data_IF_633282455810
#
_entry.id   IF_633282455810
#
_cell.length_a   1.000
_cell.length_b   1.000
_cell.length_c   1.000
_cell.angle_alpha   90.00
_cell.angle_beta   90.00
_cell.angle_gamma   90.00
#
_symmetry.space_group_name_H-M   'P 1'
#
loop_
_entity.id
_entity.type
_entity.pdbx_description
1 polymer ?
#
# COMPACT_ATOMS: atom_id res chain seq x y z
N UNK A 1 16.43 25.30 -1.66
CA UNK A 1 14.64 24.62 -1.83
C UNK A 1 14.30 23.07 -2.56
N UNK A 2 14.27 21.99 -1.64
CA UNK A 2 14.25 20.62 -2.26
C UNK A 2 12.81 20.38 -3.73
N UNK A 3 12.96 20.57 -4.14
CA UNK A 3 11.79 20.06 -5.32
C UNK A 3 10.54 19.38 -5.05
N UNK A 4 9.80 19.74 -5.28
CA UNK A 4 8.80 18.80 -4.01
C UNK A 4 8.53 17.26 -5.06
N UNK A 5 9.13 16.98 -3.87
CA UNK A 5 9.02 15.24 -3.92
C UNK A 5 7.56 14.56 -3.93
N UNK A 6 6.41 15.18 -4.58
CA UNK A 6 5.60 13.99 -4.70
C UNK A 6 5.69 12.77 -4.51
N UNK A 7 4.87 12.15 -3.21
CA UNK A 7 5.36 10.90 -3.20
C UNK A 7 4.26 9.83 -4.30
N UNK A 8 4.64 9.53 -5.60
CA UNK A 8 3.67 8.74 -6.38
C UNK A 8 3.56 7.82 -5.86
N UNK A 9 2.18 7.02 -6.02
CA UNK A 9 1.94 5.60 -5.57
C UNK A 9 0.98 5.07 -6.87
N UNK A 10 1.42 3.97 -7.36
CA UNK A 10 0.93 2.98 -8.90
C UNK A 10 -0.57 3.10 -8.94
N UNK A 11 -1.22 3.35 -7.58
CA UNK A 11 -2.70 3.56 -7.43
C UNK A 11 -3.38 3.65 -6.18
N UNK A 12 -4.69 4.38 -6.40
CA UNK A 12 -4.81 4.60 -5.02
C UNK A 12 -6.74 3.52 -5.10
N UNK A 13 -7.38 3.52 -3.83
CA UNK A 13 -8.51 2.66 -3.55
C UNK A 13 -9.19 3.23 -2.54
N UNK A 14 -10.69 3.97 -2.65
CA UNK A 14 -11.34 4.23 -1.34
C UNK A 14 -11.76 3.08 -1.24
N UNK A 15 -11.83 2.87 0.46
CA UNK A 15 -12.49 2.42 1.18
C UNK A 15 -12.91 3.19 2.33
N UNK A 16 -14.11 2.71 3.11
CA UNK A 16 -15.02 3.28 3.98
C UNK A 16 -14.44 5.02 4.04
N UNK A 17 -14.39 5.92 2.78
CA UNK A 17 -14.40 6.69 3.13
C UNK A 17 -12.65 7.24 3.06
N UNK A 18 -11.74 6.60 3.49
CA UNK A 18 -10.42 6.90 3.51
C UNK A 18 -9.40 6.30 2.28
N UNK A 19 -8.53 7.11 1.95
CA UNK A 19 -8.16 6.76 0.49
C UNK A 19 -6.69 5.62 1.23
N UNK A 20 -6.52 4.19 0.05
CA UNK A 20 -5.73 3.62 0.32
C UNK A 20 -4.55 3.32 -0.43
N UNK A 21 -3.36 4.16 -0.96
CA UNK A 21 -2.42 3.85 -1.61
C UNK A 21 -2.00 2.36 -2.19
N UNK A 22 -1.97 1.96 -3.10
CA UNK A 22 -1.28 0.75 -3.53
C UNK A 22 0.17 0.85 -4.28
N UNK A 23 0.95 0.08 -3.56
CA UNK A 23 2.18 -0.21 -4.52
C UNK A 23 2.56 -1.58 -5.39
N UNK A 24 2.68 -1.96 -6.38
CA UNK A 24 2.71 -3.47 -7.20
C UNK A 24 4.02 -3.42 -7.65
N UNK A 25 4.61 -4.91 -7.00
CA UNK A 25 5.83 -5.09 -7.88
C UNK A 25 5.53 -6.77 -8.23
N UNK A 26 6.42 -6.90 -9.29
CA UNK A 26 6.31 -7.78 -9.95
C UNK A 26 7.68 -8.85 -9.08
N UNK A 27 8.65 -8.29 -8.54
CA UNK A 27 10.04 -8.87 -8.33
C UNK A 27 10.41 -8.49 -7.00
N UNK A 28 11.47 -8.82 -6.51
CA UNK A 28 12.17 -8.09 -5.33
C UNK A 28 12.57 -7.20 -5.08
N UNK A 29 13.04 -6.46 -6.13
CA UNK A 29 13.67 -5.38 -6.05
C UNK A 29 12.76 -3.66 -5.83
N UNK A 30 13.26 -2.95 -5.19
CA UNK A 30 12.27 -1.91 -5.07
C UNK A 30 12.01 -1.55 -3.52
N UNK A 31 12.23 -0.57 -2.93
CA UNK A 31 12.31 0.00 -1.41
C UNK A 31 10.68 0.67 -1.44
N UNK A 32 10.04 0.42 -0.95
CA UNK A 32 8.50 0.89 -0.59
C UNK A 32 8.65 2.50 -0.25
N UNK A 33 9.91 3.17 -0.42
CA UNK A 33 10.10 4.27 -0.50
C UNK A 33 8.89 5.65 -0.51
N UNK A 34 8.21 5.40 -1.68
CA UNK A 34 7.07 6.31 -2.12
C UNK A 34 5.61 6.10 -1.62
N UNK A 35 5.80 4.32 -0.93
CA UNK A 35 4.48 4.32 0.03
C UNK A 35 4.60 4.35 1.22
N UNK A 36 5.96 4.51 1.72
CA UNK A 36 5.93 5.01 2.93
C UNK A 36 6.08 6.42 3.09
N UNK A 37 6.28 7.33 1.74
CA UNK A 37 6.18 8.58 2.27
C UNK A 37 5.09 9.50 1.78
N UNK A 38 3.86 8.56 1.49
CA UNK A 38 2.62 9.04 1.04
C UNK A 38 1.66 8.79 2.43
N UNK A 39 2.31 7.79 2.96
CA UNK A 39 1.38 7.23 4.62
C UNK A 39 1.81 7.91 5.29
N UNK A 40 2.67 8.59 5.23
CA UNK A 40 3.28 9.66 6.47
C UNK A 40 3.15 11.44 6.36
N UNK A 41 2.86 11.64 4.57
CA UNK A 41 2.46 12.84 4.50
C UNK A 41 0.97 12.95 4.15
N UNK A 42 0.16 12.05 4.03
CA UNK A 42 -1.14 11.52 4.29
C UNK A 42 -1.58 10.82 5.63
N UNK A 43 -2.35 10.71 6.88
CA UNK A 43 -3.34 10.14 7.46
C UNK A 43 -3.37 9.17 6.54
N UNK A 44 -3.45 8.50 6.36
CA UNK A 44 -3.63 7.21 5.32
C UNK A 44 -3.14 5.67 6.33
N UNK A 45 -5.28 5.65 6.94
CA UNK A 45 -4.23 4.34 7.87
C UNK A 45 -3.43 2.82 7.41
N UNK A 46 -3.56 2.42 6.15
CA UNK A 46 -2.87 1.74 5.86
C UNK A 46 -2.51 1.93 4.58
N UNK A 47 -1.67 1.23 3.93
CA UNK A 47 -0.96 0.91 2.64
C UNK A 47 -1.04 -0.23 2.19
N UNK A 48 -0.67 -0.73 1.07
CA UNK A 48 -1.12 -1.94 0.33
C UNK A 48 0.03 -1.97 -0.76
N UNK A 49 0.23 -3.32 -0.27
CA UNK A 49 1.61 -3.71 -1.30
C UNK A 49 1.56 -5.10 -1.47
N UNK A 50 1.09 -5.37 -2.99
CA UNK A 50 0.83 -6.47 -4.11
C UNK A 50 2.31 -6.90 -4.28
N UNK A 51 2.33 -8.45 -4.76
CA UNK A 51 3.58 -9.17 -5.11
C UNK A 51 3.51 -10.48 -4.69
N UNK A 52 4.51 -11.13 -5.28
CA UNK A 52 4.81 -12.62 -4.45
C UNK A 52 5.21 -12.84 -3.61
N UNK A 53 5.49 -11.83 -2.01
CA UNK A 53 5.64 -11.93 -0.81
C UNK A 53 4.52 -12.78 -0.54
N UNK A 54 4.24 -13.41 0.79
CA UNK A 54 3.49 -13.78 1.46
C UNK A 54 2.95 -12.90 2.30
N UNK A 55 1.65 -13.45 2.34
CA UNK A 55 0.59 -12.47 3.24
C UNK A 55 1.09 -12.11 4.50
N UNK A 56 1.13 -10.61 5.02
CA UNK A 56 1.21 -10.27 5.98
C UNK A 56 1.37 -8.81 6.30
N UNK A 57 0.67 -8.40 8.08
CA UNK A 57 0.72 -7.14 7.97
C UNK A 57 1.52 -6.46 9.14
N UNK A 58 1.90 -5.37 8.94
CA UNK A 58 3.22 -5.34 9.67
C UNK A 58 3.49 -3.49 9.47
N UNK A 59 3.17 -2.51 10.66
CA UNK A 59 3.24 -0.95 10.73
C UNK A 59 2.82 -0.61 9.62
N UNK A 60 1.35 -0.90 9.70
CA UNK A 60 0.37 -0.61 8.81
C UNK A 60 0.28 -0.33 7.00
N UNK A 61 0.88 -1.43 7.06
CA UNK A 61 1.37 -2.30 5.83
C UNK A 61 0.74 -3.31 5.63
N UNK A 62 0.31 -3.23 4.55
CA UNK A 62 -0.50 -5.12 4.16
C UNK A 62 0.19 -5.58 2.82
N UNK A 63 0.66 -6.51 2.81
CA UNK A 63 1.51 -7.03 1.66
C UNK A 63 0.97 -8.47 1.18
N UNK A 64 0.09 -8.29 0.42
CA UNK A 64 -1.05 -9.04 -0.39
C UNK A 64 -0.23 -9.77 -1.54
N UNK A 65 -0.40 -11.39 -1.70
CA UNK A 65 -0.01 -11.58 -2.80
C UNK A 65 -0.58 -11.64 -3.93
N UNK A 66 -0.59 -12.13 -5.24
CA UNK A 66 -1.41 -11.67 -6.47
C UNK A 66 -2.69 -12.64 -6.24
N UNK A 67 -2.64 -13.72 -5.88
CA UNK A 67 -3.53 -14.90 -5.92
C UNK A 67 -4.81 -14.62 -4.58
N UNK A 68 -4.15 -13.65 -3.62
CA UNK A 68 -5.15 -12.96 -3.11
C UNK A 68 -6.12 -11.61 -3.18
N UNK A 69 -5.75 -11.23 -4.28
CA UNK A 69 -6.23 -9.90 -4.90
C UNK A 69 -7.59 -9.80 -4.32
N UNK A 70 -8.69 -10.75 -5.13
CA UNK A 70 -10.03 -10.81 -4.88
C UNK A 70 -10.57 -10.45 -3.20
N UNK A 71 -9.45 -11.38 -2.47
CA UNK A 71 -9.68 -10.98 -1.17
C UNK A 71 -9.27 -9.52 -0.73
N UNK A 72 -8.67 -8.54 -1.60
CA UNK A 72 -8.79 -7.55 -0.81
C UNK A 72 -9.47 -6.36 0.02
N UNK A 73 -10.91 -6.33 -0.40
CA UNK A 73 -11.61 -5.83 0.89
C UNK A 73 -12.02 -6.49 1.75
N UNK A 74 -12.08 -7.71 2.04
CA UNK A 74 -11.75 -8.55 3.11
C UNK A 74 -10.83 -8.37 4.28
N UNK A 75 -9.46 -8.22 3.54
CA UNK A 75 -8.51 -7.92 4.07
C UNK A 75 -8.05 -6.52 4.78
N UNK A 76 -8.43 -5.61 3.89
CA UNK A 76 -8.57 -4.58 4.50
C UNK A 76 -9.42 -4.52 5.18
N UNK A 77 -10.90 -4.73 5.79
CA UNK A 77 -11.40 -4.50 6.60
C UNK A 77 -10.84 -5.62 8.09
N UNK A 78 -10.43 -7.01 7.62
CA UNK A 78 -9.98 -7.42 8.92
C UNK A 78 -8.54 -7.07 9.46
N UNK A 79 -7.84 -5.59 8.95
CA UNK A 79 -6.58 -5.08 9.51
C UNK A 79 -6.84 -3.84 9.49
N UNK A 80 -7.51 -3.18 9.85
CA UNK A 80 -8.18 -1.33 9.65
C UNK A 80 -8.92 -1.44 10.71
#
# INVERSE_FOLDING_TARGET
QKTGSSAEVDYVIQFEGKVIPIEVKAGKTGHLRSLKQFMNTKPAPLGIHISEAPLSCKDRLLSVPFYLLSELPRLISAVS
#
